data_IF_016387485445
#
_entry.id   IF_016387485445
#
_cell.length_a   1.000
_cell.length_b   1.000
_cell.length_c   1.000
_cell.angle_alpha   90.00
_cell.angle_beta   90.00
_cell.angle_gamma   90.00
#
_symmetry.space_group_name_H-M   'P 1'
#
loop_
_entity.id
_entity.type
_entity.pdbx_description
1 polymer ?
#
# COMPACT_ATOMS: atom_id res chain seq x y z
N UNK A 1 17.37 0.81 15.06
CA UNK A 1 18.29 1.22 13.58
C UNK A 1 18.69 0.11 12.58
N UNK A 2 19.98 -0.33 13.54
CA UNK A 2 20.47 -1.14 13.01
C UNK A 2 19.38 -2.69 12.74
N UNK A 3 18.89 -2.84 12.48
CA UNK A 3 17.88 -4.40 12.82
C UNK A 3 16.77 -3.87 11.65
N UNK A 4 16.45 -2.07 11.39
CA UNK A 4 15.71 -2.22 10.01
C UNK A 4 16.75 -2.19 8.51
N UNK A 5 18.35 -1.49 9.26
CA UNK A 5 19.12 -1.31 7.95
C UNK A 5 19.49 -3.07 7.65
N UNK A 6 19.38 -3.76 8.85
CA UNK A 6 20.12 -5.38 8.27
C UNK A 6 18.93 -5.91 7.77
N UNK A 7 17.83 -5.76 7.71
CA UNK A 7 16.76 -6.33 7.07
C UNK A 7 16.40 -5.86 5.91
N UNK A 8 16.41 -4.56 5.23
CA UNK A 8 17.14 -3.86 4.34
C UNK A 8 18.52 -4.81 3.52
N UNK A 9 19.14 -4.13 4.16
CA UNK A 9 19.94 -5.34 3.14
C UNK A 9 19.90 -6.45 2.38
N UNK A 10 19.68 -7.55 3.88
CA UNK A 10 18.99 -8.95 3.03
C UNK A 10 18.03 -8.97 1.95
N UNK A 11 17.40 -8.29 2.68
CA UNK A 11 16.60 -8.22 1.26
C UNK A 11 16.92 -7.47 0.13
N UNK A 12 17.48 -6.86 -0.08
CA UNK A 12 18.11 -5.85 -1.23
C UNK A 12 19.41 -7.35 -1.98
N UNK A 13 20.37 -8.34 -0.76
CA UNK A 13 21.15 -8.66 -1.27
C UNK A 13 20.41 -10.32 -1.90
N UNK A 14 18.70 -10.64 -1.31
CA UNK A 14 18.45 -11.62 -1.86
C UNK A 14 17.62 -11.35 -3.67
N UNK A 15 17.23 -10.25 -2.90
CA UNK A 15 16.83 -9.82 -4.63
C UNK A 15 17.91 -9.61 -5.62
N UNK A 16 18.86 -8.81 -5.44
CA UNK A 16 20.31 -8.77 -6.08
C UNK A 16 20.51 -10.09 -6.44
N UNK A 17 20.61 -11.04 -5.37
CA UNK A 17 20.79 -13.17 -5.97
C UNK A 17 19.88 -13.59 -6.94
N UNK A 18 18.80 -13.38 -6.62
CA UNK A 18 17.66 -13.98 -7.41
C UNK A 18 17.83 -13.27 -9.03
N UNK A 19 18.04 -11.87 -9.68
CA UNK A 19 18.35 -10.85 -10.38
C UNK A 19 19.70 -11.29 -11.24
N UNK A 20 20.39 -11.58 -10.62
CA UNK A 20 21.80 -12.71 -11.14
C UNK A 20 21.27 -13.72 -12.33
N UNK A 21 20.68 -15.01 -12.38
CA UNK A 21 20.13 -15.35 -13.27
C UNK A 21 19.40 -15.55 -14.09
N UNK A 22 17.85 -14.43 -13.14
CA UNK A 22 16.97 -14.37 -13.65
C UNK A 22 16.52 -13.08 -14.42
N UNK A 23 17.64 -12.21 -14.31
CA UNK A 23 17.42 -10.97 -14.42
C UNK A 23 16.12 -9.73 -13.57
N UNK A 24 16.60 -8.55 -13.58
CA UNK A 24 16.03 -7.88 -13.02
C UNK A 24 14.39 -7.72 -12.85
N UNK A 25 13.58 -7.74 -13.89
CA UNK A 25 12.55 -7.89 -13.89
C UNK A 25 11.52 -9.09 -13.31
N UNK A 26 12.18 -10.75 -13.24
CA UNK A 26 12.00 -11.29 -12.64
C UNK A 26 12.28 -11.40 -11.34
N UNK A 27 13.37 -11.00 -10.83
CA UNK A 27 13.59 -10.33 -8.81
C UNK A 27 12.05 -8.86 -8.62
N UNK A 28 12.04 -8.15 -10.08
CA UNK A 28 10.79 -7.43 -9.82
C UNK A 28 9.16 -7.70 -9.22
N UNK A 29 9.28 -9.08 -10.04
CA UNK A 29 7.86 -9.70 -10.18
C UNK A 29 7.69 -10.66 -8.87
N UNK A 30 8.74 -11.48 -8.18
CA UNK A 30 8.89 -11.96 -7.50
C UNK A 30 8.39 -11.28 -5.93
N UNK A 31 9.37 -9.86 -6.11
CA UNK A 31 9.30 -9.05 -5.01
C UNK A 31 7.56 -8.26 -4.80
N UNK A 32 6.88 -8.21 -6.43
CA UNK A 32 5.54 -7.73 -6.37
C UNK A 32 4.57 -8.85 -5.81
N UNK A 33 4.62 -10.25 -6.56
CA UNK A 33 3.85 -10.96 -5.44
C UNK A 33 4.28 -10.94 -4.16
N UNK A 34 5.11 -11.38 -3.65
CA UNK A 34 6.05 -11.04 -1.96
C UNK A 34 5.08 -10.16 -1.48
N UNK A 35 4.48 -9.09 -1.92
CA UNK A 35 4.45 -7.97 -1.29
C UNK A 35 2.87 -7.95 -1.08
N UNK A 36 2.00 -8.64 -2.38
CA UNK A 36 0.96 -8.56 -2.63
C UNK A 36 0.21 -9.57 -1.37
N UNK A 37 1.48 -10.63 -0.80
CA UNK A 37 0.60 -11.55 -0.05
C UNK A 37 0.71 -11.34 1.57
N UNK A 38 2.13 -9.94 1.47
CA UNK A 38 2.36 -10.15 2.63
C UNK A 38 1.03 -8.82 3.20
N UNK A 39 1.25 -8.21 2.46
CA UNK A 39 0.08 -7.01 2.53
C UNK A 39 -1.56 -7.72 2.56
N UNK A 40 -2.00 -8.59 2.06
CA UNK A 40 -2.70 -9.44 2.54
C UNK A 40 -2.94 -10.33 4.15
N UNK A 41 -1.95 -10.76 4.65
CA UNK A 41 -1.57 -11.24 5.72
C UNK A 41 -1.62 -10.31 6.75
N UNK A 42 -1.13 -8.83 6.46
CA UNK A 42 -1.00 -8.21 7.55
C UNK A 42 -2.42 -7.40 7.47
N UNK A 43 -3.24 -7.36 6.45
CA UNK A 43 -4.39 -7.09 6.64
C UNK A 43 -5.06 -8.13 7.58
N UNK A 44 -5.13 -9.13 7.08
CA UNK A 44 -5.70 -10.13 8.21
C UNK A 44 -5.37 -10.05 9.39
N UNK A 45 -3.95 -10.15 9.47
CA UNK A 45 -3.32 -10.22 11.29
C UNK A 45 -4.01 -8.54 11.98
N UNK A 46 -4.38 -7.44 10.83
CA UNK A 46 -4.65 -6.75 11.75
C UNK A 46 -6.19 -6.50 12.17
N UNK A 47 -7.21 -7.04 11.08
CA UNK A 47 -8.34 -6.98 11.33
C UNK A 47 -8.51 -8.04 12.22
N UNK A 48 -7.97 -9.57 12.44
CA UNK A 48 -8.20 -9.61 14.01
C UNK A 48 -7.84 -8.96 15.15
N UNK A 49 -6.60 -8.61 15.19
CA UNK A 49 -5.65 -7.63 16.16
C UNK A 49 -7.20 -6.79 16.35
N UNK A 50 -7.91 -6.01 15.73
CA UNK A 50 -9.00 -5.04 15.50
C UNK A 50 -10.26 -5.42 16.39
N UNK A 51 -10.60 -6.89 15.93
CA UNK A 51 -11.67 -7.63 16.30
C UNK A 51 -11.31 -7.97 18.29
N UNK A 52 -10.38 -8.28 18.44
CA UNK A 52 -9.95 -8.30 19.91
C UNK A 52 -9.70 -7.24 20.61
N UNK A 53 -9.09 -6.06 20.11
CA UNK A 53 -8.64 -4.93 20.82
C UNK A 53 -9.35 -3.41 20.66
N UNK A 54 -10.11 -3.70 19.08
CA UNK A 54 -10.74 -2.68 18.53
C UNK A 54 -10.55 -1.26 18.66
N UNK A 55 -8.79 -1.06 18.48
CA UNK A 55 -7.91 -0.17 18.18
C UNK A 55 -8.38 0.54 16.66
N UNK A 56 -8.44 1.84 16.89
CA UNK A 56 -8.40 2.72 15.70
C UNK A 56 -6.94 2.49 14.89
N UNK A 57 -6.44 2.06 15.35
CA UNK A 57 -5.21 1.97 14.80
C UNK A 57 -4.85 0.96 13.82
N UNK A 58 -5.42 -0.44 14.64
CA UNK A 58 -6.24 -1.37 14.14
C UNK A 58 -6.41 -1.67 12.93
N UNK A 59 -7.42 -0.96 13.05
CA UNK A 59 -8.48 -0.80 11.58
C UNK A 59 -7.98 0.21 10.45
N UNK A 60 -7.06 1.24 10.69
CA UNK A 60 -6.13 1.89 9.74
C UNK A 60 -5.35 0.85 9.28
N UNK A 61 -4.87 0.18 9.97
CA UNK A 61 -3.60 -0.93 9.44
C UNK A 61 -4.42 -1.56 8.53
N UNK A 62 -5.17 -2.36 9.11
CA UNK A 62 -6.19 -3.14 8.30
C UNK A 62 -6.42 -2.58 6.94
N UNK A 63 -7.27 -1.58 7.20
CA UNK A 63 -8.06 -0.75 5.66
C UNK A 63 -6.82 -0.27 4.68
N UNK A 64 -5.45 0.43 5.32
CA UNK A 64 -4.34 0.38 4.30
C UNK A 64 -3.31 -1.00 3.67
N UNK A 65 -3.40 -2.15 4.49
CA UNK A 65 -3.52 -3.42 3.88
C UNK A 65 -3.92 -4.06 2.79
N UNK A 66 -5.29 -4.16 3.55
CA UNK A 66 -6.56 -5.02 1.96
C UNK A 66 -6.29 -3.89 0.87
N UNK A 67 -6.07 -2.61 1.27
CA UNK A 67 -6.52 -1.79 -0.20
C UNK A 67 -4.97 -2.34 -1.22
N UNK A 68 -3.99 -1.80 -0.40
CA UNK A 68 -2.55 -2.24 -0.97
C UNK A 68 -2.62 -3.33 -1.54
N UNK A 69 -2.92 -4.96 -1.08
CA UNK A 69 -2.70 -5.97 -1.17
C UNK A 69 -3.81 -6.03 -2.16
N UNK A 70 -5.25 -5.44 -2.49
CA UNK A 70 -6.51 -5.61 -3.78
C UNK A 70 -5.55 -5.01 -4.93
N UNK A 71 -5.16 -3.65 -4.59
CA UNK A 71 -4.75 -2.82 -6.01
C UNK A 71 -4.13 -3.66 -6.22
N UNK A 72 -2.76 -3.94 -6.06
CA UNK A 72 -1.22 -4.32 -6.73
C UNK A 72 -1.64 -6.15 -6.65
N UNK A 73 -2.80 -6.51 -6.10
CA UNK A 73 -3.39 -8.09 -6.53
C UNK A 73 -4.10 -7.91 -7.54
N UNK A 74 -5.08 -6.95 -7.99
CA UNK A 74 -5.72 -6.62 -9.05
C UNK A 74 -4.75 -6.60 -10.42
N UNK A 75 -3.60 -5.56 -10.42
CA UNK A 75 -2.80 -5.46 -11.46
C UNK A 75 -1.97 -6.72 -11.66
N UNK A 76 -1.68 -7.56 -10.47
CA UNK A 76 -0.99 -8.70 -10.86
C UNK A 76 -1.91 -9.79 -11.37
N UNK A 77 -3.38 -9.79 -11.35
CA UNK A 77 -4.39 -10.48 -12.24
C UNK A 77 -4.66 -10.25 -13.67
N UNK A 78 -4.36 -8.99 -13.67
CA UNK A 78 -4.45 -8.66 -15.18
C UNK A 78 -3.32 -9.23 -16.31
N UNK A 79 -2.11 -8.71 -15.30
CA UNK A 79 -0.57 -9.12 -16.09
C UNK A 79 -0.79 -10.84 -16.93
N UNK A 80 -1.61 -11.43 -15.42
CA UNK A 80 -2.04 -12.88 -15.80
C UNK A 80 -2.98 -13.42 -16.95
N UNK A 81 -3.87 -12.92 -17.05
CA UNK A 81 -5.35 -12.31 -17.56
C UNK A 81 -4.41 -12.14 -18.95
N UNK A 82 -3.90 -11.32 -19.57
CA UNK A 82 -3.27 -10.61 -20.68
C UNK A 82 -4.02 -9.35 -20.89
N UNK A 83 -4.32 -8.80 -19.78
CA UNK A 83 -5.25 -7.34 -20.20
C UNK A 83 -6.55 -7.08 -20.52
N UNK A 84 -7.87 -8.14 -19.80
CA UNK A 84 -8.49 -8.16 -20.45
C UNK A 84 -9.87 -6.48 -19.96
N UNK A 85 -10.27 -5.75 -21.13
CA UNK A 85 -10.81 -5.13 -20.91
C UNK A 85 -11.88 -4.05 -20.14
N UNK A 86 -12.42 -5.56 -19.63
CA UNK A 86 -13.02 -5.65 -18.53
C UNK A 86 -13.05 -5.34 -16.61
N UNK A 87 -10.99 -5.47 -16.78
CA UNK A 87 -10.58 -5.37 -15.14
C UNK A 87 -9.94 -4.11 -15.59
N UNK A 88 -10.01 -3.44 -16.81
CA UNK A 88 -9.57 -2.01 -16.74
C UNK A 88 -10.42 -0.92 -16.61
N UNK A 89 -11.75 -1.43 -17.20
CA UNK A 89 -13.09 0.03 -16.87
C UNK A 89 -13.43 -1.00 -15.68
N UNK A 90 -13.29 -1.48 -14.78
CA UNK A 90 -14.32 -2.24 -13.53
C UNK A 90 -13.78 -1.19 -12.51
N UNK A 91 -15.56 -0.78 -12.20
CA UNK A 91 -15.94 0.14 -11.25
C UNK A 91 -15.28 -0.36 -9.54
N UNK A 92 -15.46 -1.81 -9.78
CA UNK A 92 -14.41 -2.09 -8.41
C UNK A 92 -13.41 -1.92 -8.28
N UNK A 93 -12.57 -1.07 -8.73
CA UNK A 93 -11.02 -0.13 -8.10
C UNK A 93 -11.82 0.84 -7.46
N UNK A 94 -12.82 1.42 -8.11
CA UNK A 94 -12.61 3.03 -7.44
C UNK A 94 -13.51 2.15 -5.51
N UNK A 95 -13.77 1.05 -5.36
CA UNK A 95 -14.27 0.54 -4.29
C UNK A 95 -12.81 -0.07 -3.58
N UNK A 96 -11.89 -0.46 -4.21
CA UNK A 96 -10.49 -1.10 -3.49
C UNK A 96 -9.66 0.46 -3.28
N UNK A 97 -10.04 1.35 -4.40
CA UNK A 97 -9.22 2.67 -3.75
C UNK A 97 -9.69 3.22 -2.72
N UNK A 98 -11.11 3.08 -2.69
CA UNK A 98 -11.96 3.67 -1.57
C UNK A 98 -11.57 3.38 -0.19
N UNK A 99 -11.28 1.71 0.17
CA UNK A 99 -10.99 0.99 1.45
C UNK A 99 -9.24 1.51 1.36
N UNK A 100 -8.56 1.56 0.26
CA UNK A 100 -6.88 2.18 0.73
C UNK A 100 -6.77 3.34 1.07
N UNK A 101 -7.80 4.50 0.79
CA UNK A 101 -7.32 6.05 0.76
C UNK A 101 -8.18 6.04 2.59
N UNK A 102 -9.45 5.24 2.93
CA UNK A 102 -9.81 5.41 4.20
C UNK A 102 -9.06 4.65 5.25
N UNK A 103 -8.77 3.33 4.88
CA UNK A 103 -6.85 3.20 5.74
C UNK A 103 -6.17 4.22 5.60
N UNK A 104 -5.44 4.98 4.76
CA UNK A 104 -4.48 6.11 4.76
C UNK A 104 -4.98 7.00 5.44
N UNK A 105 -6.44 7.79 5.60
CA UNK A 105 -7.15 8.65 6.10
C UNK A 105 -6.96 8.17 7.75
N UNK A 106 -7.60 7.15 8.02
CA UNK A 106 -7.03 6.79 9.42
C UNK A 106 -5.80 7.02 10.35
N UNK A 107 -5.04 6.88 9.20
CA UNK A 107 -3.64 6.55 9.81
C UNK A 107 -2.75 7.50 9.66
N UNK A 108 -3.36 9.09 9.20
CA UNK A 108 -2.81 10.06 9.27
C UNK A 108 -3.46 10.96 10.42
N UNK A 109 -5.28 10.24 10.95
CA UNK A 109 -5.48 10.95 11.83
C UNK A 109 -4.70 10.00 12.92
N UNK A 110 -4.57 8.99 13.27
CA UNK A 110 -3.54 8.19 14.21
C UNK A 110 -2.23 9.04 14.31
N UNK A 111 -1.80 9.28 13.60
CA UNK A 111 -0.60 10.14 13.62
C UNK A 111 -0.97 11.35 14.29
N UNK A 112 -1.31 12.40 13.87
CA UNK A 112 -2.25 13.51 14.35
C UNK A 112 -2.28 13.24 15.94
N UNK A 113 -2.95 12.59 16.51
CA UNK A 113 -3.12 12.47 17.43
C UNK A 113 -2.31 11.83 18.76
N UNK A 114 -1.51 10.89 18.29
CA UNK A 114 0.03 10.58 18.75
C UNK A 114 1.14 12.03 18.40
N UNK A 115 1.32 12.87 17.98
CA UNK A 115 2.00 14.12 17.88
C UNK A 115 0.84 15.51 18.26
N UNK A 116 -0.16 15.15 18.72
CA UNK A 116 -1.10 16.42 19.41
C UNK A 116 -1.25 17.51 18.67
N UNK A 117 -1.20 17.14 17.05
CA UNK A 117 -1.06 18.71 16.03
C UNK A 117 -2.70 18.60 15.61
N UNK A 118 -2.85 19.93 15.75
CA UNK A 118 -4.24 20.49 15.55
C UNK A 118 -4.85 20.00 14.10
N UNK A 119 -5.97 20.24 13.70
CA UNK A 119 -6.54 20.29 12.47
C UNK A 119 -5.95 20.96 11.14
N UNK A 120 -5.08 22.11 11.51
CA UNK A 120 -4.39 22.74 10.42
C UNK A 120 -3.24 21.77 9.80
N UNK A 121 -2.47 21.01 10.48
CA UNK A 121 -1.80 19.85 10.20
C UNK A 121 -2.09 18.89 9.19
N UNK A 122 -3.76 18.98 9.33
CA UNK A 122 -4.04 17.64 8.67
C UNK A 122 -4.54 18.26 7.56
N UNK A 123 -4.92 19.56 7.37
CA UNK A 123 -5.22 20.06 6.03
C UNK A 123 -4.10 20.55 5.41
N UNK A 124 -3.09 20.64 5.79
CA UNK A 124 -1.40 20.89 5.35
C UNK A 124 -0.75 19.15 5.04
N UNK A 125 -1.30 18.40 5.85
CA UNK A 125 -0.84 16.83 5.04
C UNK A 125 -1.50 16.53 4.23
N UNK A 126 -2.63 15.84 4.41
CA UNK A 126 -3.78 16.05 2.82
C UNK A 126 -3.77 16.75 2.08
N UNK A 127 -3.70 18.25 1.85
CA UNK A 127 -3.32 19.34 1.01
C UNK A 127 -2.12 19.33 -0.22
N UNK A 128 -1.03 18.80 0.74
CA UNK A 128 0.16 18.21 0.26
C UNK A 128 0.10 17.49 -0.73
N UNK A 129 -0.65 16.22 -0.38
CA UNK A 129 -0.81 15.15 -1.21
C UNK A 129 -1.83 15.43 -1.99
N UNK A 130 -3.04 16.12 -2.26
CA UNK A 130 -3.98 16.71 -3.11
C UNK A 130 -3.08 17.87 -4.23
N UNK A 131 -2.23 18.47 -3.76
CA UNK A 131 -1.32 19.50 -4.49
C UNK A 131 -0.53 18.70 -5.13
N UNK A 132 0.17 18.00 -4.71
CA UNK A 132 1.14 16.69 -5.91
C UNK A 132 0.27 15.79 -6.41
N UNK A 133 -0.08 15.74 -6.35
CA UNK A 133 -1.26 15.21 -7.53
C UNK A 133 -1.94 16.11 -8.90
N UNK A 134 -2.67 17.11 -7.95
CA UNK A 134 -3.05 18.33 -9.20
C UNK A 134 -1.37 18.37 -10.06
N UNK A 135 -0.39 18.98 -9.36
CA UNK A 135 0.91 18.76 -10.39
C UNK A 135 1.38 17.76 -10.74
N UNK A 136 1.00 16.96 -10.87
CA UNK A 136 1.21 15.89 -11.51
C UNK A 136 0.58 15.72 -12.67
N UNK A 137 -0.97 16.13 -12.23
CA UNK A 137 -2.02 15.71 -13.50
C UNK A 137 -1.39 17.06 -14.49
N UNK A 138 -1.57 17.72 -13.95
CA UNK A 138 -0.99 19.10 -14.68
C UNK A 138 0.22 18.92 -15.58
N UNK A 139 1.27 18.05 -15.34
CA UNK A 139 2.92 18.04 -16.25
C UNK A 139 1.99 16.61 -17.27
N UNK A 140 1.22 15.65 -16.77
CA UNK A 140 1.08 14.87 -17.58
C UNK A 140 -0.37 15.25 -18.95
N UNK A 141 -0.81 16.33 -18.65
CA UNK A 141 -1.97 16.44 -19.81
C UNK A 141 -1.31 17.53 -20.28
#
# INVERSE_FOLDING_TARGET
MMRALGLLAVILLALGLVSRPFGPPAAQELARVALVAMAATLAGTFLWLWREKATPLALAMTFSWAGASALMGWRLVQDLLGHPLWMGESPMLLGVLGVYLTGTLLHVEAIRRAFGLGQVALVFLLGGTLGAAVLVLGVLG
#
